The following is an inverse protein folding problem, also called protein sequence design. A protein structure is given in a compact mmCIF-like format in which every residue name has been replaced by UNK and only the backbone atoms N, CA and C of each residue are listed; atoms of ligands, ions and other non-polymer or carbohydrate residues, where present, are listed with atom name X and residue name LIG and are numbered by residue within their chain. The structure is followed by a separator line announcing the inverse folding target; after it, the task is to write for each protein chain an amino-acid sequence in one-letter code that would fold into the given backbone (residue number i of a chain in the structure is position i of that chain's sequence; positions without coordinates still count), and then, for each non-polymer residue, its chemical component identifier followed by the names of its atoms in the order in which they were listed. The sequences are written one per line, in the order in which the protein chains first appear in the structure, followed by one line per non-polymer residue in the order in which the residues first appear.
data_IF_094257568286
#
_entry.id   IF_094257568286
#
_cell.length_a   1.000
_cell.length_b   1.000
_cell.length_c   1.000
_cell.angle_alpha   90.00
_cell.angle_beta   90.00
_cell.angle_gamma   90.00
#
_symmetry.space_group_name_H-M   'P 1'
#
loop_
_entity.id
_entity.type
_entity.pdbx_description
1 polymer ?
#
# COMPACT_ATOMS: atom_id res chain seq x y z
N UNK A 1 -3.12 -30.84 19.59
CA UNK A 1 -2.17 -30.00 18.63
C UNK A 1 -2.41 -28.61 19.36
N UNK A 2 -1.17 -28.77 19.80
CA UNK A 2 -1.01 -27.41 20.93
C UNK A 2 -0.76 -25.93 19.88
N UNK A 3 -1.65 -25.01 20.09
CA UNK A 3 -1.91 -23.95 19.56
C UNK A 3 -0.23 -23.33 19.40
N UNK A 4 -0.35 -23.09 18.47
CA UNK A 4 1.56 -22.38 17.92
C UNK A 4 1.81 -20.74 18.90
N UNK A 5 2.71 -21.24 19.56
CA UNK A 5 2.86 -19.89 20.46
C UNK A 5 2.74 -18.82 19.80
N UNK A 6 2.13 -17.21 20.48
CA UNK A 6 1.72 -16.53 19.35
C UNK A 6 2.78 -15.96 19.26
N UNK A 7 3.42 -15.44 17.75
CA UNK A 7 4.32 -14.53 17.21
C UNK A 7 4.12 -13.51 16.36
N UNK A 8 4.85 -12.22 16.23
CA UNK A 8 4.47 -11.35 15.11
C UNK A 8 5.48 -11.83 14.19
N UNK A 9 4.87 -11.70 12.84
CA UNK A 9 6.11 -11.88 12.15
C UNK A 9 6.18 -10.72 11.22
N UNK A 10 6.94 -10.60 10.29
CA UNK A 10 7.30 -9.07 9.36
C UNK A 10 6.36 -9.50 8.11
N UNK A 11 5.61 -8.95 7.55
CA UNK A 11 4.64 -9.27 6.40
C UNK A 11 5.17 -7.75 5.61
N UNK A 12 5.84 -7.70 4.80
CA UNK A 12 6.41 -6.76 4.23
C UNK A 12 7.02 -5.42 4.31
N UNK A 13 6.20 -4.40 4.52
CA UNK A 13 7.13 -3.41 5.65
C UNK A 13 6.32 -3.67 6.88
N UNK A 14 5.82 -4.10 7.46
CA UNK A 14 4.99 -4.48 8.78
C UNK A 14 5.20 -5.29 9.12
N UNK A 15 4.64 -5.51 10.83
CA UNK A 15 4.26 -6.66 11.79
C UNK A 15 2.84 -7.81 11.46
N UNK A 16 2.38 -8.57 11.77
CA UNK A 16 1.21 -8.92 11.98
C UNK A 16 1.43 -9.93 12.81
N UNK A 17 0.67 -10.35 13.89
CA UNK A 17 0.60 -11.48 14.63
C UNK A 17 -0.53 -12.77 14.51
N UNK A 18 0.39 -13.80 14.25
CA UNK A 18 0.20 -15.12 14.29
C UNK A 18 -0.37 -16.30 15.23
N UNK A 19 -1.51 -16.53 15.53
CA UNK A 19 -2.71 -17.09 14.40
C UNK A 19 -3.97 -15.56 14.25
N UNK A 20 -3.78 -14.74 15.22
CA UNK A 20 -4.67 -13.39 15.38
C UNK A 20 -4.89 -12.56 14.07
N UNK A 21 -4.13 -12.60 13.48
CA UNK A 21 -3.62 -11.85 11.96
C UNK A 21 -3.94 -10.06 12.39
N UNK A 22 -3.82 -9.53 13.69
CA UNK A 22 -3.69 -8.32 14.00
C UNK A 22 -2.59 -7.62 13.33
N UNK A 23 -2.29 -6.79 12.43
CA UNK A 23 -1.89 -5.94 12.03
C UNK A 23 -1.01 -4.93 12.68
N UNK A 24 0.33 -4.81 13.21
CA UNK A 24 0.82 -3.50 13.74
C UNK A 24 2.14 -3.55 13.27
N UNK A 25 2.09 -1.68 12.62
CA UNK A 25 3.22 -0.78 12.50
C UNK A 25 4.24 -1.20 11.31
N UNK A 26 5.23 -0.45 11.14
CA UNK A 26 6.49 -0.85 10.42
C UNK A 26 7.35 -1.83 11.02
N UNK A 27 8.10 -2.71 10.63
CA UNK A 27 8.88 -3.69 10.89
C UNK A 27 10.27 -3.34 11.34
N UNK A 28 10.17 -2.82 12.25
CA UNK A 28 11.18 -2.04 12.85
C UNK A 28 11.07 -2.15 14.24
N UNK A 29 12.65 -2.37 14.87
CA UNK A 29 12.78 -2.31 16.28
C UNK A 29 12.18 -1.49 17.25
N UNK A 30 11.86 0.13 16.53
CA UNK A 30 11.21 0.96 17.28
C UNK A 30 9.89 1.10 17.11
N UNK A 31 9.37 0.20 16.64
CA UNK A 31 7.55 0.21 16.50
C UNK A 31 7.47 -1.42 17.28
N UNK A 32 7.86 -1.97 18.71
CA UNK A 32 7.56 -2.92 19.41
C UNK A 32 5.70 -3.27 19.51
N UNK A 33 5.49 -4.08 19.02
CA UNK A 33 3.90 -4.41 18.91
C UNK A 33 3.38 -4.76 20.42
N UNK A 34 1.91 -4.22 21.10
CA UNK A 34 1.58 -3.67 22.20
C UNK A 34 1.36 -4.92 22.88
N UNK A 35 1.53 -4.84 23.91
CA UNK A 35 1.46 -5.75 25.01
C UNK A 35 1.99 -6.98 24.99
N UNK A 36 2.93 -7.46 26.18
CA UNK A 36 3.90 -8.67 26.18
C UNK A 36 5.30 -8.68 26.14
N UNK A 37 5.98 -9.27 26.57
CA UNK A 37 7.25 -9.14 26.77
C UNK A 37 8.04 -9.71 25.68
N UNK A 38 7.58 -8.70 24.82
CA UNK A 38 8.27 -9.29 23.15
C UNK A 38 9.93 -8.78 23.14
N UNK A 39 10.52 -10.31 22.83
CA UNK A 39 11.72 -9.87 22.27
C UNK A 39 11.96 -9.93 20.44
N UNK A 40 13.06 -9.17 20.37
CA UNK A 40 13.16 -8.60 18.61
C UNK A 40 13.67 -10.52 18.32
N UNK A 41 12.88 -10.57 17.03
CA UNK A 41 13.66 -11.76 16.32
C UNK A 41 14.33 -11.06 14.93
N UNK A 42 15.66 -11.01 14.62
CA UNK A 42 16.74 -10.41 14.18
C UNK A 42 17.54 -11.95 13.06
N UNK A 43 17.47 -11.46 11.68
CA UNK A 43 18.05 -12.59 10.88
C UNK A 43 18.40 -11.49 9.82
N UNK A 44 20.07 -11.92 9.62
CA UNK A 44 20.81 -11.30 9.01
C UNK A 44 20.95 -9.12 9.10
N UNK A 45 20.62 -8.81 10.17
CA UNK A 45 20.58 -7.37 10.38
C UNK A 45 18.90 -7.10 10.34
N UNK A 46 18.29 -7.63 9.82
CA UNK A 46 16.64 -7.20 9.95
C UNK A 46 15.86 -7.49 10.55
N UNK A 47 14.98 -7.13 11.67
CA UNK A 47 13.80 -7.42 12.35
C UNK A 47 12.80 -8.57 11.02
N UNK A 48 12.60 -9.69 11.72
CA UNK A 48 12.03 -11.21 10.89
C UNK A 48 10.44 -10.97 11.93
N UNK A 49 10.62 -10.41 13.12
CA UNK A 49 9.88 -10.77 13.89
C UNK A 49 9.46 -10.06 15.63
N UNK A 50 8.51 -11.11 16.26
CA UNK A 50 8.85 -10.70 17.56
C UNK A 50 8.04 -11.83 18.09
N UNK A 51 9.05 -12.49 19.41
CA UNK A 51 8.06 -13.35 20.67
C UNK A 51 8.78 -13.75 21.75
N UNK A 52 7.99 -14.06 22.78
CA UNK A 52 8.14 -13.92 23.70
C UNK A 52 9.39 -14.42 24.11
N UNK A 53 10.48 -15.72 23.61
CA UNK A 53 11.48 -15.80 23.35
C UNK A 53 12.69 -15.99 21.95
N UNK A 54 13.82 -14.76 22.00
CA UNK A 54 14.09 -15.12 20.95
C UNK A 54 15.41 -15.92 21.08
N UNK A 55 16.07 -15.91 19.41
CA UNK A 55 16.65 -17.04 18.98
C UNK A 55 16.54 -17.30 17.25
N UNK A 56 17.70 -17.90 17.06
CA UNK A 56 18.13 -17.65 15.46
C UNK A 56 16.82 -18.71 14.82
N UNK A 57 16.10 -19.67 15.42
CA UNK A 57 15.75 -21.03 15.06
C UNK A 57 14.25 -20.08 15.09
N UNK A 58 13.76 -19.39 15.73
CA UNK A 58 12.70 -18.84 15.79
C UNK A 58 12.50 -17.20 14.61
N UNK A 59 13.81 -17.36 14.67
CA UNK A 59 13.98 -15.80 13.63
C UNK A 59 13.69 -16.26 12.23
N UNK A 60 14.42 -17.66 12.09
CA UNK A 60 14.31 -18.61 10.47
C UNK A 60 12.93 -18.74 10.48
N UNK A 61 11.81 -19.17 11.58
CA UNK A 61 10.90 -20.01 11.51
C UNK A 61 9.67 -18.44 11.26
N UNK A 62 9.65 -17.12 11.85
CA UNK A 62 9.15 -16.16 11.58
C UNK A 62 9.36 -15.76 10.28
N UNK A 63 10.57 -15.55 9.85
CA UNK A 63 10.85 -15.03 7.83
C UNK A 63 10.16 -16.11 7.59
N UNK A 64 10.08 -17.14 7.85
CA UNK A 64 9.68 -18.23 6.36
C UNK A 64 8.19 -18.19 6.55
N UNK A 65 8.14 -17.79 7.81
CA UNK A 65 5.88 -17.59 8.00
C UNK A 65 5.81 -16.58 7.19
N UNK A 66 6.18 -15.22 7.52
CA UNK A 66 5.95 -13.93 7.12
C UNK A 66 5.90 -13.84 5.88
N UNK A 67 6.98 -14.41 4.74
CA UNK A 67 6.92 -14.40 3.46
C UNK A 67 6.29 -15.24 3.20
N UNK A 68 5.57 -16.13 3.72
CA UNK A 68 4.14 -17.38 2.88
C UNK A 68 2.99 -16.58 3.09
N UNK A 69 3.02 -15.37 4.50
CA UNK A 69 1.90 -14.84 4.75
C UNK A 69 1.88 -13.23 3.02
N UNK A 70 2.60 -12.94 3.50
CA UNK A 70 3.17 -12.36 2.10
C UNK A 70 2.78 -12.41 1.04
N UNK A 71 3.05 -13.57 0.38
CA UNK A 71 3.41 -14.09 -0.57
C UNK A 71 1.20 -14.59 -0.89
N UNK A 72 1.13 -15.22 0.13
CA UNK A 72 -0.36 -14.98 0.15
C UNK A 72 -1.52 -13.91 -0.14
N UNK A 73 -1.35 -13.05 0.63
CA UNK A 73 -1.54 -11.83 1.05
C UNK A 73 -1.46 -11.64 -0.47
N UNK A 74 -0.22 -11.24 -1.38
CA UNK A 74 -0.20 -10.10 -2.59
C UNK A 74 -1.23 -11.64 -3.45
N UNK A 75 -1.42 -12.58 -3.73
CA UNK A 75 -2.17 -13.39 -4.65
C UNK A 75 -3.52 -13.10 -3.78
N UNK A 76 -4.00 -13.00 -2.94
CA UNK A 76 -5.22 -12.78 -2.13
C UNK A 76 -5.71 -11.01 -3.15
N UNK A 77 -4.88 -10.19 -2.94
CA UNK A 77 -5.21 -9.00 -3.63
C UNK A 77 -4.82 -9.07 -5.10
N UNK A 78 -4.37 -9.19 -5.84
CA UNK A 78 -4.68 -9.32 -6.92
C UNK A 78 -5.64 -10.42 -7.20
N UNK A 79 -5.84 -11.57 -7.23
CA UNK A 79 -7.29 -12.20 -7.17
C UNK A 79 -8.29 -11.21 -7.38
N UNK A 80 -8.50 -10.32 -5.92
CA UNK A 80 -9.81 -9.76 -5.70
C UNK A 80 -9.73 -8.55 -6.80
N UNK A 81 -8.79 -7.48 -6.79
CA UNK A 81 -8.64 -6.43 -8.04
C UNK A 81 -8.97 -7.16 -9.51
N UNK A 82 -8.27 -8.40 -9.89
CA UNK A 82 -8.40 -8.99 -10.95
C UNK A 82 -9.98 -9.43 -11.34
N UNK A 83 -10.56 -9.90 -10.26
CA UNK A 83 -12.14 -10.10 -10.12
C UNK A 83 -12.94 -8.82 -10.84
N UNK A 84 -12.56 -7.81 -9.71
CA UNK A 84 -13.37 -6.86 -9.90
C UNK A 84 -13.18 -5.94 -11.73
N UNK A 85 -11.81 -5.97 -11.92
CA UNK A 85 -11.62 -5.70 -13.50
C UNK A 85 -12.37 -6.41 -14.43
N UNK A 86 -12.73 -7.84 -14.06
CA UNK A 86 -13.64 -8.94 -15.01
C UNK A 86 -15.01 -8.17 -14.88
N UNK A 87 -15.28 -8.11 -13.82
CA UNK A 87 -16.68 -7.62 -13.56
C UNK A 87 -17.33 -6.52 -14.49
N UNK A 88 -16.05 -5.35 -14.23
CA UNK A 88 -15.90 -4.25 -14.59
C UNK A 88 -16.33 -4.26 -16.48
N UNK A 89 -15.54 -5.24 -17.01
CA UNK A 89 -15.53 -5.73 -18.67
C UNK A 89 -16.98 -5.96 -18.88
N UNK A 90 -17.01 -6.97 -18.23
CA UNK A 90 -18.48 -7.43 -18.30
C UNK A 90 -19.99 -6.65 -18.50
N UNK A 91 -19.49 -5.80 -17.46
CA UNK A 91 -20.84 -4.66 -17.70
C UNK A 91 -20.52 -3.60 -18.48
N UNK A 92 -19.46 -3.48 -18.76
CA UNK A 92 -19.19 -2.52 -20.25
C UNK A 92 -19.86 -3.14 -21.40
N UNK A 93 -19.49 -4.85 -21.67
CA UNK A 93 -19.74 -5.25 -22.83
C UNK A 93 -21.48 -5.13 -22.64
N UNK A 94 -21.96 -5.79 -21.50
CA UNK A 94 -23.32 -5.46 -21.74
C UNK A 94 -23.91 -4.01 -21.84
N UNK A 95 -23.22 -2.70 -21.72
CA UNK A 95 -24.13 -1.58 -21.57
C UNK A 95 -23.35 -1.35 -23.37
N UNK A 96 -22.63 -1.91 -23.99
CA UNK A 96 -22.33 -1.88 -25.23
C UNK A 96 -23.05 -2.58 -26.23
N UNK A 97 -23.94 -4.13 -25.68
CA UNK A 97 -24.90 -4.44 -26.35
C UNK A 97 -26.29 -3.76 -26.29
N UNK A 98 -26.72 -2.84 -25.12
CA UNK A 98 -27.49 -2.09 -25.03
C UNK A 98 -28.06 -0.85 -26.17
N UNK A 99 -26.58 -0.22 -26.01
CA UNK A 99 -26.12 0.78 -27.03
C UNK A 99 -26.42 0.09 -28.56
N UNK A 100 -25.62 -0.36 -28.50
CA UNK A 100 -25.91 -1.28 -30.34
C UNK A 100 -27.43 -1.46 -30.35
N UNK A 101 -28.18 -1.80 -29.99
CA UNK A 101 -29.36 -2.17 -30.32
C UNK A 101 -30.62 -1.20 -29.85
N UNK A 102 -30.67 0.03 -30.02
CA UNK A 102 -31.14 0.95 -30.10
C UNK A 102 -31.76 2.22 -28.70
N UNK A 103 -29.86 2.48 -27.83
CA UNK A 103 -29.88 4.14 -27.66
C UNK A 103 -29.02 4.51 -27.22
N UNK A 104 -29.01 4.99 -29.08
CA UNK A 104 -27.65 5.82 -28.59
C UNK A 104 -27.19 6.75 -27.95
N UNK A 105 -27.98 7.36 -27.31
CA UNK A 105 -27.63 8.53 -25.81
C UNK A 105 -27.32 7.73 -25.27
N UNK A 106 -26.78 6.66 -25.10
CA UNK A 106 -25.74 5.74 -24.08
C UNK A 106 -24.51 5.87 -24.51
N UNK A 107 -24.05 6.29 -25.30
CA UNK A 107 -22.35 6.42 -26.10
C UNK A 107 -21.67 7.16 -24.96
N UNK A 108 -22.17 8.55 -24.38
CA UNK A 108 -21.44 9.25 -23.61
C UNK A 108 -21.01 8.04 -22.19
N UNK A 109 -22.23 7.38 -21.32
CA UNK A 109 -21.93 6.54 -20.81
C UNK A 109 -21.09 5.40 -21.01
N UNK A 110 -21.09 4.98 -22.01
CA UNK A 110 -20.29 3.90 -22.23
C UNK A 110 -18.75 4.07 -22.62
N UNK A 111 -18.79 5.17 -23.30
CA UNK A 111 -17.14 6.28 -22.97
C UNK A 111 -16.38 6.31 -21.53
N UNK A 112 -17.37 6.68 -20.53
CA UNK A 112 -17.03 7.41 -19.23
C UNK A 112 -16.72 5.32 -18.17
N UNK A 113 -17.62 4.61 -18.61
CA UNK A 113 -17.14 3.14 -18.18
C UNK A 113 -16.50 2.43 -18.76
N UNK A 114 -16.07 2.71 -20.57
CA UNK A 114 -14.46 2.54 -20.80
C UNK A 114 -13.44 3.07 -20.13
N UNK A 115 -13.55 4.25 -20.29
CA UNK A 115 -12.61 4.97 -19.12
C UNK A 115 -12.31 4.43 -17.84
N UNK A 116 -13.22 3.80 -17.34
CA UNK A 116 -13.51 3.36 -15.93
C UNK A 116 -12.44 1.79 -16.07
N UNK A 117 -12.89 0.75 -16.77
CA UNK A 117 -12.43 -0.11 -17.25
C UNK A 117 -10.86 -0.11 -16.80
N UNK A 118 -10.69 1.22 -17.84
CA UNK A 118 -9.38 1.19 -18.16
C UNK A 118 -8.77 1.85 -17.25
N UNK A 119 -8.76 2.59 -16.16
CA UNK A 119 -8.52 3.10 -14.90
C UNK A 119 -8.21 1.44 -14.14
N UNK A 120 -8.96 0.74 -14.05
CA UNK A 120 -8.90 -0.07 -13.50
C UNK A 120 -7.70 -1.37 -13.80
N UNK A 121 -7.74 -1.45 -15.27
CA UNK A 121 -6.84 -2.42 -15.70
C UNK A 121 -5.55 -2.05 -15.26
N UNK A 122 -5.20 0.07 -15.75
CA UNK A 122 -3.74 0.36 -15.51
C UNK A 122 -3.31 0.20 -14.13
N UNK A 123 -4.54 0.60 -13.33
CA UNK A 123 -4.13 0.29 -11.83
C UNK A 123 -3.36 -0.89 -11.17
N UNK A 124 -4.06 -1.88 -11.75
CA UNK A 124 -3.55 -3.34 -11.63
C UNK A 124 -2.08 -3.73 -12.25
N UNK A 125 -2.16 -3.27 -13.29
CA UNK A 125 -0.82 -3.53 -13.88
C UNK A 125 0.28 -2.92 -13.36
N UNK A 126 0.24 -1.48 -12.85
CA UNK A 126 0.97 -1.24 -11.85
C UNK A 126 1.46 -1.85 -10.51
N UNK A 127 0.61 -2.05 -10.17
CA UNK A 127 0.40 -3.04 -9.17
C UNK A 127 0.92 -4.33 -9.09
N UNK A 128 0.80 -5.13 -10.44
CA UNK A 128 1.29 -6.53 -10.57
C UNK A 128 2.99 -6.50 -10.64
N UNK A 129 3.24 -5.74 -11.98
CA UNK A 129 4.32 -5.89 -12.73
C UNK A 129 5.20 -4.84 -11.50
N UNK A 130 6.77 -5.43 -11.62
CA UNK A 130 7.85 -5.31 -10.73
C UNK A 130 8.46 -3.84 -11.33
N UNK A 131 8.78 -3.07 -10.23
CA UNK A 131 8.89 -1.57 -11.02
C UNK A 131 10.94 -2.00 -12.18
N UNK A 132 10.46 -1.36 -13.21
CA UNK A 132 11.62 -1.20 -13.86
C UNK A 132 12.70 -0.56 -13.21
N UNK A 133 12.92 0.29 -12.20
CA UNK A 133 14.18 0.71 -11.69
C UNK A 133 14.32 0.50 -10.45
N UNK A 134 15.82 0.23 -9.87
CA UNK A 134 16.05 -0.40 -8.88
C UNK A 134 15.81 0.57 -7.94
N UNK A 135 15.48 0.55 -6.63
CA UNK A 135 15.33 1.07 -5.77
C UNK A 135 16.74 2.00 -4.67
N UNK A 136 16.28 3.11 -4.91
CA UNK A 136 17.60 4.25 -4.63
C UNK A 136 17.08 5.20 -3.36
N UNK A 137 18.20 6.15 -3.15
CA UNK A 137 17.32 7.73 -2.60
C UNK A 137 16.74 7.96 -3.51
N UNK A 138 15.66 8.81 -3.11
CA UNK A 138 14.28 9.44 -3.71
C UNK A 138 13.82 10.47 -2.88
N UNK A 139 14.11 12.09 -3.55
CA UNK A 139 13.18 12.84 -2.96
C UNK A 139 12.36 12.74 -2.54
N UNK A 140 11.72 12.78 -1.49
CA UNK A 140 9.76 13.22 -1.08
C UNK A 140 9.20 13.99 -2.21
N UNK A 141 9.48 14.91 -1.85
CA UNK A 141 9.00 16.14 -2.44
C UNK A 141 9.05 16.41 -3.77
N UNK A 142 10.38 15.65 -4.50
CA UNK A 142 10.12 15.38 -6.13
C UNK A 142 8.74 14.35 -6.40
N UNK A 143 8.90 13.53 -5.64
CA UNK A 143 7.82 12.45 -6.05
C UNK A 143 5.87 13.13 -5.73
N UNK A 144 6.32 13.25 -4.64
CA UNK A 144 4.95 14.21 -4.22
C UNK A 144 4.44 15.58 -5.46
N UNK A 145 5.21 16.04 -5.96
CA UNK A 145 4.84 16.84 -6.93
C UNK A 145 4.57 16.18 -8.40
N UNK A 146 4.87 15.18 -8.13
CA UNK A 146 4.42 14.34 -9.88
C UNK A 146 3.21 13.94 -9.35
N UNK A 147 2.76 13.00 -8.43
CA UNK A 147 1.83 12.13 -8.17
C UNK A 147 0.68 13.26 -7.56
N UNK A 148 1.02 14.29 -6.76
CA UNK A 148 -0.48 14.78 -6.10
C UNK A 148 0.15 16.45 -6.14
N UNK A 149 0.29 17.14 -7.56
CA UNK A 149 1.29 18.60 -7.91
C UNK A 149 -0.06 19.72 -6.92
N UNK A 150 -1.31 19.24 -6.55
CA UNK A 150 -1.95 20.26 -6.17
C UNK A 150 -2.33 20.05 -4.41
N UNK A 151 -1.27 19.51 -4.11
CA UNK A 151 -1.52 19.19 -2.29
C UNK A 151 -0.94 19.91 -1.43
N UNK A 152 -0.83 20.64 -0.67
CA UNK A 152 -0.18 21.44 0.78
C UNK A 152 0.62 20.57 1.17
N UNK A 153 1.76 20.60 0.53
CA UNK A 153 3.01 19.89 1.12
C UNK A 153 3.60 20.36 2.03
N UNK A 154 3.22 19.61 3.39
CA UNK A 154 4.35 20.19 4.73
C UNK A 154 5.99 18.94 4.91
N UNK A 155 6.39 18.95 3.79
CA UNK A 155 7.51 17.99 4.02
C UNK A 155 8.91 18.22 4.21
N UNK A 156 9.93 18.11 4.81
CA UNK A 156 11.21 18.44 5.14
C UNK A 156 11.74 18.32 3.47
N UNK A 157 12.54 19.54 3.05
CA UNK A 157 12.98 19.60 1.84
C UNK A 157 14.11 18.14 1.46
N UNK A 158 14.73 17.52 2.49
CA UNK A 158 15.83 16.29 3.09
C UNK A 158 15.37 15.04 3.01
N UNK A 159 14.03 15.18 2.96
CA UNK A 159 12.99 13.61 3.20
C UNK A 159 13.36 13.42 1.99
N UNK A 160 14.46 12.21 2.36
CA UNK A 160 14.41 10.81 1.50
C UNK A 160 14.46 9.64 1.56
N UNK A 161 13.45 8.81 0.84
CA UNK A 161 13.24 7.34 1.09
C UNK A 161 13.60 6.92 0.31
N UNK A 162 14.04 5.39 0.65
CA UNK A 162 14.18 3.97 -0.29
C UNK A 162 13.20 3.52 -1.26
N UNK A 163 13.34 3.47 -2.21
CA UNK A 163 12.60 2.83 -3.44
C UNK A 163 12.49 2.86 -4.94
N UNK A 164 11.68 2.74 -5.61
CA UNK A 164 11.30 2.60 -6.96
C UNK A 164 10.60 3.85 -6.94
N UNK A 165 11.23 5.30 -8.01
CA UNK A 165 10.71 6.47 -8.24
C UNK A 165 9.08 6.34 -8.79
N UNK A 166 9.20 4.89 -9.79
CA UNK A 166 7.64 5.08 -10.72
C UNK A 166 6.92 4.35 -9.32
N UNK A 167 7.09 3.52 -8.54
CA UNK A 167 6.80 2.26 -7.56
C UNK A 167 5.80 3.53 -6.73
N UNK A 168 6.62 4.76 -5.89
CA UNK A 168 6.27 5.89 -5.55
C UNK A 168 5.50 6.92 -6.19
N UNK A 169 5.72 6.94 -7.29
CA UNK A 169 5.07 8.09 -7.82
C UNK A 169 3.27 7.33 -7.78
N UNK A 170 3.60 6.67 -8.50
CA UNK A 170 2.26 4.98 -8.34
C UNK A 170 1.61 5.15 -7.15
N UNK A 171 2.38 4.87 -5.89
CA UNK A 171 1.71 4.37 -4.85
C UNK A 171 0.78 6.26 -4.26
N UNK A 172 1.47 7.20 -4.14
CA UNK A 172 0.97 8.12 -4.46
C UNK A 172 -0.22 8.96 -5.05
N UNK A 173 0.03 8.37 -6.66
CA UNK A 173 -1.03 8.86 -7.40
C UNK A 173 -2.76 7.82 -6.54
N UNK A 174 -2.52 6.44 -6.54
CA UNK A 174 -3.44 5.76 -6.11
C UNK A 174 -4.09 6.21 -4.95
N UNK A 175 -2.72 6.52 -3.88
CA UNK A 175 -3.51 7.33 -2.53
C UNK A 175 -4.08 8.68 -2.98
N UNK A 176 -3.86 9.48 -3.83
CA UNK A 176 -4.67 10.47 -4.07
C UNK A 176 -6.46 10.23 -4.73
N UNK A 177 -6.51 8.98 -5.86
CA UNK A 177 -7.70 8.89 -6.58
C UNK A 177 -8.76 8.11 -5.64
N UNK A 178 -7.86 6.90 -4.20
CA UNK A 178 -8.65 6.44 -3.08
C UNK A 178 -9.26 7.61 -2.44
N UNK A 179 -8.42 8.58 -2.12
CA UNK A 179 -8.94 9.74 -1.40
C UNK A 179 -9.95 10.77 -1.62
N UNK A 180 -9.95 10.80 -2.90
CA UNK A 180 -11.04 11.78 -3.97
C UNK A 180 -11.40 12.78 -2.94
N UNK A 181 -10.23 13.53 -2.70
CA UNK A 181 -10.26 15.24 -2.28
C UNK A 181 -9.76 16.29 -2.97
N UNK A 182 -10.72 17.11 -2.85
CA UNK A 182 -9.94 18.52 -3.77
C UNK A 182 -8.82 18.79 -2.86
N UNK A 183 -8.49 18.73 -2.29
CA UNK A 183 -7.16 19.37 -1.40
C UNK A 183 -6.95 18.15 -0.77
N UNK A 184 -5.57 17.91 -0.64
CA UNK A 184 -4.79 16.78 -0.05
C UNK A 184 -3.68 17.65 0.87
N UNK A 185 -4.00 17.36 2.06
CA UNK A 185 -2.61 17.50 2.45
C UNK A 185 -1.63 16.71 3.21
N UNK A 186 -0.30 16.86 2.77
CA UNK A 186 0.41 16.05 3.16
C UNK A 186 1.50 16.08 3.98
N UNK A 187 1.58 15.85 5.24
CA UNK A 187 2.66 16.09 6.23
C UNK A 187 3.73 14.94 6.64
N UNK A 188 5.43 15.06 6.85
CA UNK A 188 6.04 14.28 6.51
C UNK A 188 7.34 14.13 7.73
N UNK A 189 6.91 13.14 8.70
CA UNK A 189 7.89 13.60 9.91
C UNK A 189 8.61 11.80 9.97
N UNK A 190 9.96 12.00 10.12
CA UNK A 190 10.78 11.43 10.56
C UNK A 190 11.13 10.33 11.89
N UNK A 191 10.91 9.34 11.45
CA UNK A 191 10.53 8.22 12.53
C UNK A 191 11.49 7.38 12.40
N UNK A 192 12.96 7.34 13.14
CA UNK A 192 13.89 6.63 12.92
C UNK A 192 14.16 6.34 11.79
N UNK A 193 14.42 5.40 10.87
CA UNK A 193 15.10 4.51 9.89
C UNK A 193 13.72 4.53 9.21
N UNK A 194 12.44 5.59 9.39
CA UNK A 194 11.37 5.64 8.33
C UNK A 194 10.78 6.97 8.19
N UNK A 195 10.46 6.91 7.21
CA UNK A 195 9.28 8.15 7.11
C UNK A 195 8.28 8.18 7.35
N UNK A 196 7.19 8.56 8.03
CA UNK A 196 5.88 8.88 8.53
C UNK A 196 5.14 9.95 7.60
N UNK A 197 4.25 9.78 6.37
CA UNK A 197 3.72 10.19 5.64
C UNK A 197 2.60 10.38 6.08
N UNK A 198 1.83 11.32 6.57
CA UNK A 198 0.17 11.31 6.83
C UNK A 198 0.01 12.19 5.20
N UNK A 199 -1.44 11.55 4.40
CA UNK A 199 -1.71 12.26 3.89
C UNK A 199 -3.58 12.38 4.20
N UNK A 200 -4.02 13.55 4.41
CA UNK A 200 -5.26 14.06 4.59
C UNK A 200 -6.24 14.45 3.79
N UNK A 201 -7.34 14.41 3.70
CA UNK A 201 -8.69 14.88 2.79
C UNK A 201 -8.81 16.45 3.63
N UNK A 202 -8.74 17.61 3.27
CA UNK A 202 -8.65 19.34 4.27
C UNK A 202 -9.77 19.63 3.74
N UNK A 203 -10.69 19.16 2.98
CA UNK A 203 -12.47 19.21 2.50
C UNK A 203 -13.25 18.44 2.81
N UNK A 204 -14.58 18.09 2.10
CA UNK A 204 -15.03 17.10 2.31
C UNK A 204 -14.95 16.01 1.45
N UNK A 205 -14.50 14.88 1.81
CA UNK A 205 -13.97 13.24 0.88
C UNK A 205 -15.41 13.30 0.09
N UNK A 206 -15.10 13.63 -1.17
CA UNK A 206 -16.05 12.91 -2.18
C UNK A 206 -15.92 11.33 -2.29
N UNK A 207 -16.63 10.78 -2.86
CA UNK A 207 -16.42 8.81 -2.99
C UNK A 207 -15.44 9.16 -3.93
N UNK A 208 -14.41 7.91 -3.79
CA UNK A 208 -13.63 7.63 -5.21
C UNK A 208 -14.52 7.13 -6.57
N UNK A 209 -13.91 7.31 -7.65
CA UNK A 209 -14.71 6.58 -8.82
C UNK A 209 -14.44 5.11 -8.52
N UNK A 210 -13.57 5.18 -7.62
CA UNK A 210 -13.31 3.29 -7.36
C UNK A 210 -13.09 3.00 -6.21
N UNK A 211 -13.97 2.90 -5.56
CA UNK A 211 -14.20 2.50 -3.83
C UNK A 211 -13.65 1.46 -3.49
N UNK A 212 -13.61 0.23 -4.56
CA UNK A 212 -13.54 -1.11 -4.28
C UNK A 212 -11.92 -1.32 -4.66
N UNK A 213 -11.18 -0.80 -5.29
CA UNK A 213 -9.56 -0.87 -5.96
C UNK A 213 -9.18 0.09 -5.43
N UNK A 214 -9.21 1.34 -4.38
CA UNK A 214 -8.64 2.14 -3.58
C UNK A 214 -7.87 1.63 -2.70
N UNK A 215 -7.85 1.23 -1.61
CA UNK A 215 -6.89 1.20 -0.72
C UNK A 215 -6.17 -0.18 -0.83
N UNK A 216 -6.86 -1.21 -1.53
CA UNK A 216 -6.00 -2.60 -1.66
C UNK A 216 -5.00 -2.24 -2.68
N UNK A 217 -5.11 -1.54 -4.36
CA UNK A 217 -4.23 -1.21 -4.70
C UNK A 217 -2.87 -0.25 -3.99
N UNK A 218 -2.95 0.54 -3.15
CA UNK A 218 -2.15 1.29 -2.23
C UNK A 218 -1.27 0.20 -1.85
N UNK A 219 -2.12 -0.30 -1.06
CA UNK A 219 -1.52 -1.23 -0.16
C UNK A 219 -0.89 -2.68 -0.94
N UNK A 220 -1.15 -3.08 -1.88
CA UNK A 220 -0.35 -4.08 -3.03
C UNK A 220 1.03 -3.37 -3.42
N UNK A 221 0.88 -1.68 -3.44
CA UNK A 221 2.13 -1.64 -4.18
C UNK A 221 3.23 -1.25 -2.87
N UNK A 222 2.52 -0.32 -1.54
CA UNK A 222 3.52 -0.29 -0.32
C UNK A 222 4.05 -1.51 0.30
N UNK A 223 3.16 -2.82 0.22
CA UNK A 223 3.77 -3.91 0.99
C UNK A 223 4.63 -4.57 0.17
N UNK A 224 4.36 -4.45 -1.02
CA UNK A 224 5.05 -5.53 -2.18
C UNK A 224 6.35 -4.73 -3.01
N UNK A 225 6.31 -3.49 -3.22
CA UNK A 225 6.98 -2.76 -4.24
C UNK A 225 8.24 -1.79 -3.40
N UNK A 226 7.47 -1.57 -2.44
CA UNK A 226 8.25 -0.42 -1.30
C UNK A 226 8.72 -0.78 -0.28
N UNK A 227 8.50 -1.92 0.12
CA UNK A 227 8.71 -2.27 1.62
C UNK A 227 8.11 -1.61 2.40
N UNK A 228 7.12 -1.17 2.33
CA UNK A 228 6.16 0.08 3.31
C UNK A 228 5.36 -0.39 3.85
N UNK A 229 4.83 0.08 4.89
CA UNK A 229 3.99 0.22 5.86
C UNK A 229 2.53 1.28 5.17
N UNK A 230 1.73 0.58 5.18
CA UNK A 230 0.09 1.64 4.90
C UNK A 230 -0.61 1.14 5.89
N UNK A 231 -1.09 2.04 6.76
CA UNK A 231 -2.23 2.72 8.25
C UNK A 231 -3.17 3.23 7.33
N UNK A 232 -4.28 2.91 7.04
CA UNK A 232 -5.39 2.76 6.41
C UNK A 232 -6.97 3.57 7.55
N UNK A 233 -6.42 3.43 8.92
CA UNK A 233 -7.47 3.46 10.14
C UNK A 233 -8.28 4.39 10.10
N UNK A 234 -7.15 5.52 9.62
CA UNK A 234 -7.87 7.03 9.32
C UNK A 234 -8.80 7.31 8.95
N UNK A 235 -10.19 7.93 9.45
CA UNK A 235 -10.99 8.40 8.58
C UNK A 235 -11.11 9.41 7.84
N UNK A 236 -10.32 10.38 7.82
CA UNK A 236 -9.92 11.57 6.86
C UNK A 236 -8.72 11.57 6.20
N UNK A 237 -8.07 10.31 6.04
CA UNK A 237 -6.70 9.89 5.74
C UNK A 237 -6.29 8.80 5.92
N UNK A 238 -4.73 8.37 5.49
CA UNK A 238 -4.29 7.09 5.45
C UNK A 238 -2.75 7.97 5.99
N UNK A 239 -1.80 6.73 6.48
CA UNK A 239 -0.76 7.02 6.68
C UNK A 239 0.15 6.37 6.22
N UNK A 240 1.14 6.39 5.21
CA UNK A 240 2.48 5.44 4.73
C UNK A 240 3.66 5.54 5.12
N UNK A 241 4.24 5.07 5.82
CA UNK A 241 5.80 4.52 6.08
C UNK A 241 6.81 4.21 5.12
N UNK A 242 7.55 4.88 4.82
CA UNK A 242 8.33 4.17 4.09
C UNK A 242 9.94 4.33 4.51
N UNK A 243 10.88 3.21 4.11
CA UNK A 243 11.95 2.99 4.79
C UNK A 243 12.80 4.56 4.17
N UNK A 244 13.35 5.54 5.54
CA UNK A 244 14.36 6.81 5.27
C UNK A 244 15.81 6.10 4.43
N UNK A 245 15.96 7.02 3.35
CA UNK A 245 17.53 6.86 3.02
C UNK A 245 18.41 7.53 3.40
N UNK A 246 19.66 7.28 4.21
CA UNK A 246 20.79 8.23 4.54
C UNK A 246 21.71 7.45 3.94
N UNK A 247 22.26 8.87 3.41
CA UNK A 247 22.84 8.67 2.32
C UNK A 247 24.19 8.56 3.32
N UNK A 248 25.23 7.40 2.59
CA UNK A 248 26.83 7.18 3.88
C UNK A 248 27.67 8.14 3.30
#
# INVERSE_FOLDING_TARGET
MSAPTPMWVRVGGGMELVPDHKRHGPADLQFPPPGGDWQPLVLNGRLVGWAEQGGLRLARQAAEIGQRIADEQRDYLLGRLGHKLRSSVLALQESARHAAFGRPELLEGLFEQAQEVGRRAAGLEAAAVEPKDTARGVVLGAVLNLAIPNAANHVPSDATVIGSETALVEAFTRLKDWLAGNGLRVDAEPMGAWWKIQVSVGAERKPPAVPELGEPLVRLIVDTQLDGWLDARRPDGADIYLPAHRPR
#
